data_IF_346993809266
#
_entry.id   IF_346993809266
#
_cell.length_a   1.000
_cell.length_b   1.000
_cell.length_c   1.000
_cell.angle_alpha   90.00
_cell.angle_beta   90.00
_cell.angle_gamma   90.00
#
_symmetry.space_group_name_H-M   'P 1'
#
loop_
_entity.id
_entity.type
_entity.pdbx_description
1 polymer ?
#
# COMPACT_ATOMS: atom_id res chain seq x y z
N UNK A 1 14.59 -25.68 23.24
CA UNK A 1 14.51 -24.39 22.48
C UNK A 1 14.88 -23.63 23.52
N UNK A 2 16.21 -23.32 23.14
CA UNK A 2 16.78 -22.01 23.49
C UNK A 2 15.99 -20.66 23.28
N UNK A 3 15.23 -20.23 24.20
CA UNK A 3 14.59 -18.89 24.86
C UNK A 3 15.99 -17.96 25.07
N UNK A 4 16.82 -17.62 24.14
CA UNK A 4 17.43 -16.50 23.86
C UNK A 4 16.55 -15.10 23.91
N UNK A 5 16.50 -14.44 25.14
CA UNK A 5 15.99 -13.61 25.67
C UNK A 5 16.50 -12.28 24.82
N UNK A 6 15.97 -11.63 23.58
CA UNK A 6 16.68 -10.75 23.09
C UNK A 6 17.17 -9.75 23.69
N UNK A 7 17.69 -9.40 23.95
CA UNK A 7 18.51 -8.40 24.30
C UNK A 7 17.67 -6.98 24.38
N UNK A 8 17.43 -6.52 25.79
CA UNK A 8 16.91 -5.58 25.97
C UNK A 8 18.25 -4.22 25.55
N UNK A 9 17.33 -2.70 25.15
CA UNK A 9 18.30 -1.84 25.24
C UNK A 9 17.72 -0.31 25.82
N UNK A 10 18.47 0.52 26.30
CA UNK A 10 18.22 1.44 27.38
C UNK A 10 17.69 3.04 26.34
N UNK A 11 17.14 3.52 25.65
CA UNK A 11 17.46 4.43 25.36
C UNK A 11 17.36 5.55 26.02
N UNK A 12 18.11 6.64 26.08
CA UNK A 12 18.06 7.84 26.25
C UNK A 12 16.98 9.16 26.07
N UNK A 13 16.79 9.73 26.97
CA UNK A 13 16.23 11.02 26.83
C UNK A 13 16.82 12.00 25.17
N UNK A 14 17.87 12.19 25.08
CA UNK A 14 18.01 12.88 24.14
C UNK A 14 17.63 12.18 22.99
N UNK A 15 17.75 10.71 23.02
CA UNK A 15 17.56 9.56 21.51
C UNK A 15 15.95 9.52 21.44
N UNK A 16 15.20 9.62 22.48
CA UNK A 16 13.64 9.87 22.30
C UNK A 16 12.99 11.24 21.96
N UNK A 17 13.50 11.83 22.48
CA UNK A 17 13.32 14.02 21.99
C UNK A 17 13.71 13.99 20.62
N UNK A 18 15.07 13.14 19.75
CA UNK A 18 15.67 13.54 18.44
C UNK A 18 13.88 12.76 17.72
N UNK A 19 13.62 11.15 17.72
CA UNK A 19 12.80 10.92 17.47
C UNK A 19 11.38 11.42 17.16
N UNK A 20 10.82 12.01 18.48
CA UNK A 20 9.77 12.55 18.73
C UNK A 20 10.01 14.10 18.08
N UNK A 21 10.78 14.83 17.74
CA UNK A 21 11.12 15.94 17.04
C UNK A 21 11.01 15.40 15.66
N UNK A 22 11.37 14.45 15.04
CA UNK A 22 11.70 13.94 13.50
C UNK A 22 9.94 13.69 13.38
N UNK A 23 9.44 13.08 14.12
CA UNK A 23 7.86 12.54 13.55
C UNK A 23 7.37 13.59 13.75
N UNK A 24 7.36 14.57 14.55
CA UNK A 24 6.77 16.04 15.28
C UNK A 24 7.04 17.25 14.05
N UNK A 25 8.30 17.08 13.11
CA UNK A 25 8.37 17.80 11.76
C UNK A 25 7.43 17.37 10.67
N UNK A 26 7.37 15.98 10.23
CA UNK A 26 6.32 15.14 9.51
C UNK A 26 4.96 15.49 10.17
N UNK A 27 4.45 15.47 11.00
CA UNK A 27 3.12 16.25 11.58
C UNK A 27 2.74 17.60 11.26
N UNK A 28 4.01 18.68 11.28
CA UNK A 28 3.61 19.77 10.54
C UNK A 28 3.75 20.28 9.17
N UNK A 29 4.13 19.26 8.55
CA UNK A 29 4.31 19.15 7.49
C UNK A 29 2.66 18.54 7.05
N UNK A 30 2.09 17.79 7.56
CA UNK A 30 0.57 17.32 7.19
C UNK A 30 -0.27 18.27 7.47
N UNK A 31 0.00 18.97 8.60
CA UNK A 31 -0.96 20.14 9.04
C UNK A 31 -0.70 21.42 7.73
N UNK A 32 0.60 21.30 7.74
CA UNK A 32 0.30 22.79 6.66
C UNK A 32 0.32 22.71 5.01
N UNK A 33 -0.50 20.96 4.88
CA UNK A 33 -0.84 20.13 3.30
C UNK A 33 -2.27 21.15 3.76
N UNK A 34 -2.88 21.41 2.81
CA UNK A 34 -4.51 22.41 2.61
C UNK A 34 -5.24 20.37 2.49
N UNK A 35 -4.39 19.77 1.87
CA UNK A 35 -5.23 18.20 1.12
C UNK A 35 -5.11 17.63 2.66
N UNK A 36 -5.03 17.46 3.93
CA UNK A 36 -4.38 16.92 4.88
C UNK A 36 -5.70 16.11 4.80
N UNK A 37 -5.45 14.49 5.52
CA UNK A 37 -6.66 13.77 5.81
C UNK A 37 -7.05 13.90 7.22
N UNK A 38 -7.92 14.24 7.87
CA UNK A 38 -8.22 14.33 9.19
C UNK A 38 -8.44 13.12 9.72
N UNK A 39 -7.53 12.76 11.19
CA UNK A 39 -7.00 11.46 11.71
C UNK A 39 -6.16 10.15 11.31
N UNK A 40 -5.27 11.33 9.86
CA UNK A 40 -4.49 10.08 9.59
C UNK A 40 -3.11 10.71 9.76
N UNK A 41 -2.71 11.03 11.33
CA UNK A 41 -1.58 11.34 11.45
C UNK A 41 -1.27 10.21 12.65
N UNK A 42 0.40 10.24 12.25
CA UNK A 42 1.38 9.35 12.84
C UNK A 42 0.73 8.94 14.70
N UNK A 43 0.84 7.51 14.94
CA UNK A 43 0.92 7.63 16.23
C UNK A 43 1.52 6.92 16.91
N UNK A 44 2.62 7.31 17.71
CA UNK A 44 3.97 7.03 18.26
C UNK A 44 3.39 6.26 19.82
N UNK A 45 4.78 5.32 20.50
CA UNK A 45 4.29 4.88 21.78
C UNK A 45 5.65 5.04 22.41
N UNK A 46 5.80 5.69 22.92
CA UNK A 46 7.78 5.66 23.48
C UNK A 46 7.79 5.73 25.06
N UNK A 47 8.56 4.48 25.66
CA UNK A 47 8.66 4.67 27.12
C UNK A 47 9.65 5.99 27.41
N UNK A 48 9.27 5.56 28.81
CA UNK A 48 10.51 6.65 29.23
C UNK A 48 11.78 6.93 29.24
N UNK A 49 12.51 7.47 29.33
CA UNK A 49 13.93 7.52 29.15
C UNK A 49 14.69 6.83 30.19
N UNK A 50 15.16 5.85 30.04
CA UNK A 50 16.06 5.25 30.87
C UNK A 50 15.26 3.71 31.00
N UNK A 51 14.29 3.79 30.64
CA UNK A 51 13.36 2.20 30.96
C UNK A 51 13.87 1.40 29.42
N UNK A 52 14.37 -0.12 29.64
CA UNK A 52 14.63 -0.95 29.03
C UNK A 52 13.68 -1.36 27.82
N UNK A 53 13.79 -1.83 26.44
CA UNK A 53 12.70 -1.87 25.50
C UNK A 53 13.74 -2.98 25.01
N UNK A 54 12.45 -4.08 24.39
CA UNK A 54 13.23 -4.83 23.39
C UNK A 54 13.83 -4.58 21.84
N UNK A 55 13.00 -3.63 21.46
CA UNK A 55 13.21 -2.87 20.37
C UNK A 55 11.89 -1.56 20.18
N UNK A 56 12.15 -1.35 18.45
CA UNK A 56 10.87 -0.55 18.44
C UNK A 56 10.23 -0.98 16.86
N UNK A 57 8.96 -1.09 17.20
CA UNK A 57 8.26 -1.88 15.86
C UNK A 57 7.42 -0.45 15.26
N UNK A 58 7.63 -0.76 13.92
CA UNK A 58 7.35 0.16 12.87
C UNK A 58 6.01 -0.21 12.38
N UNK A 59 4.89 -0.06 12.55
CA UNK A 59 3.19 -0.32 11.52
C UNK A 59 2.96 0.25 10.35
N UNK A 60 2.36 -0.41 9.54
CA UNK A 60 1.57 -0.18 8.41
C UNK A 60 -0.03 -0.30 8.38
N UNK A 61 -0.29 0.44 8.01
CA UNK A 61 -1.90 0.37 7.92
C UNK A 61 -2.29 0.09 6.41
N UNK A 62 -3.92 -0.92 6.46
CA UNK A 62 -4.40 -1.17 5.02
C UNK A 62 -4.70 -0.38 3.95
N UNK A 63 -5.47 -0.12 2.81
CA UNK A 63 -5.75 0.45 2.11
C UNK A 63 -6.30 2.08 2.23
N UNK A 64 -7.22 1.58 2.43
CA UNK A 64 -8.26 2.87 3.22
C UNK A 64 -8.42 2.96 4.42
N UNK A 65 -7.28 3.00 5.64
CA UNK A 65 -7.30 3.00 6.57
C UNK A 65 -6.55 4.16 6.96
N UNK A 66 -6.29 4.58 8.42
CA UNK A 66 -5.31 5.28 9.17
C UNK A 66 -4.03 4.37 10.19
N UNK A 67 -3.56 5.75 10.50
CA UNK A 67 -2.54 4.97 11.30
C UNK A 67 -3.07 4.47 12.61
N UNK A 68 -4.01 5.06 13.66
CA UNK A 68 -4.40 4.55 14.55
C UNK A 68 -4.97 3.24 14.02
N UNK A 69 -5.52 2.49 12.98
CA UNK A 69 -6.13 1.03 12.78
C UNK A 69 -5.48 -0.01 13.36
N UNK A 70 -4.67 -0.42 14.05
CA UNK A 70 -4.08 -1.14 14.38
C UNK A 70 -3.73 -0.46 16.35
N UNK A 71 -4.20 0.21 16.75
CA UNK A 71 -3.96 0.95 18.19
C UNK A 71 -3.90 -0.15 19.08
N UNK A 72 -4.76 -1.49 19.07
CA UNK A 72 -4.99 -2.38 20.25
C UNK A 72 -3.72 -3.13 20.07
N UNK A 73 -3.17 -3.56 18.50
CA UNK A 73 -1.97 -4.32 18.60
C UNK A 73 -0.91 -3.31 19.19
N UNK A 74 -1.00 -1.53 18.78
CA UNK A 74 0.10 -1.15 19.23
C UNK A 74 0.26 -1.02 20.81
N UNK A 75 -0.86 -0.85 21.58
CA UNK A 75 -0.98 -0.77 23.22
C UNK A 75 -0.22 -2.01 23.51
N UNK A 76 -0.89 -3.48 22.90
CA UNK A 76 -0.41 -4.97 23.35
C UNK A 76 1.22 -4.53 23.56
N UNK A 77 1.87 -4.26 22.20
CA UNK A 77 3.17 -4.12 21.99
C UNK A 77 4.15 -3.43 23.18
N UNK A 78 3.42 -2.10 23.26
CA UNK A 78 3.77 -0.94 24.21
C UNK A 78 3.84 -1.32 25.94
N UNK A 79 2.79 -2.36 26.05
CA UNK A 79 2.84 -2.97 27.80
C UNK A 79 3.68 -4.39 27.61
N UNK A 80 4.13 -4.55 26.47
CA UNK A 80 4.91 -5.64 26.34
C UNK A 80 6.46 -4.92 26.13
N UNK A 81 6.73 -4.04 26.20
CA UNK A 81 8.29 -3.52 26.59
C UNK A 81 8.70 -3.08 25.02
N UNK A 82 8.06 -2.59 24.29
CA UNK A 82 8.27 -2.40 22.57
C UNK A 82 7.91 -0.85 22.79
N UNK A 83 8.63 -0.14 21.88
CA UNK A 83 8.82 1.23 21.48
C UNK A 83 7.42 0.74 20.17
N UNK A 84 6.62 1.58 19.64
CA UNK A 84 5.74 1.35 18.65
C UNK A 84 5.76 2.90 17.68
N UNK A 85 5.71 2.81 16.92
CA UNK A 85 5.60 3.83 15.56
C UNK A 85 4.44 3.16 14.36
N UNK A 86 3.03 3.92 14.36
CA UNK A 86 2.27 3.72 13.37
C UNK A 86 2.32 4.96 12.62
N UNK A 87 2.88 4.91 11.37
CA UNK A 87 3.18 5.67 10.28
C UNK A 87 2.16 5.54 9.13
N UNK A 88 1.82 6.60 8.79
CA UNK A 88 0.71 7.07 7.00
C UNK A 88 2.04 6.07 6.02
N UNK A 89 1.16 5.26 5.60
CA UNK A 89 1.90 4.76 3.86
C UNK A 89 1.47 5.90 3.20
N UNK A 90 2.65 5.70 1.82
CA UNK A 90 2.44 7.28 0.84
C UNK A 90 1.38 7.52 0.37
N UNK A 91 1.47 8.54 0.87
CA UNK A 91 -0.18 9.63 0.20
C UNK A 91 -1.04 9.64 1.27
N UNK A 92 -1.20 8.43 2.31
CA UNK A 92 -2.14 8.62 2.93
C UNK A 92 -2.65 9.40 3.91
N UNK A 93 -1.63 10.15 4.16
CA UNK A 93 -2.14 11.36 5.26
C UNK A 93 -2.92 12.43 4.59
N UNK A 94 -2.97 12.40 3.30
CA UNK A 94 -3.84 12.99 2.18
C UNK A 94 -4.96 12.38 1.99
N UNK A 95 -6.38 13.65 1.77
CA UNK A 95 -7.32 13.37 1.34
C UNK A 95 -8.01 12.75 0.28
N UNK A 96 -7.13 13.44 -1.33
CA UNK A 96 -7.14 13.38 -2.47
C UNK A 96 -6.66 12.41 -3.10
N UNK A 97 -7.16 10.86 -2.85
CA UNK A 97 -6.24 9.56 -3.78
C UNK A 97 -5.41 9.87 -4.69
N UNK A 98 -6.67 10.92 -5.92
CA UNK A 98 -5.77 10.80 -7.42
C UNK A 98 -5.04 11.51 -7.48
N UNK A 99 -4.47 12.41 -6.57
CA UNK A 99 -3.33 13.28 -6.68
C UNK A 99 -2.15 12.47 -5.47
N UNK A 100 -2.30 12.37 -4.87
CA UNK A 100 -1.38 12.39 -3.27
C UNK A 100 -1.24 10.76 -3.39
N UNK A 101 -2.10 9.95 -3.40
CA UNK A 101 -1.60 8.09 -3.49
C UNK A 101 -0.70 7.89 -4.29
N UNK A 102 -0.21 6.61 -4.27
CA UNK A 102 0.25 5.71 -5.32
C UNK A 102 -0.68 5.85 -6.51
N UNK A 103 -0.11 5.83 -7.92
CA UNK A 103 -0.90 5.32 -9.03
C UNK A 103 -0.21 4.86 -9.99
N UNK A 104 -0.64 3.54 -10.53
CA UNK A 104 -0.19 3.39 -11.94
C UNK A 104 -1.02 3.37 -13.10
N UNK A 105 -0.67 4.63 -13.75
CA UNK A 105 -1.89 4.65 -14.84
C UNK A 105 -1.83 5.07 -16.18
N UNK A 106 -2.33 4.66 -17.06
CA UNK A 106 -1.80 5.05 -18.79
C UNK A 106 -1.51 6.52 -18.95
N UNK A 107 -0.38 6.69 -19.81
CA UNK A 107 0.00 7.94 -20.17
C UNK A 107 -1.31 8.60 -20.84
N UNK A 108 -1.62 9.98 -20.63
CA UNK A 108 -2.79 10.46 -20.90
C UNK A 108 -3.08 10.52 -22.80
N UNK A 109 -1.81 10.22 -23.24
CA UNK A 109 -1.92 9.84 -24.97
C UNK A 109 -2.51 8.43 -25.32
N UNK A 110 -2.52 7.88 -24.46
CA UNK A 110 -3.03 6.47 -24.61
C UNK A 110 -4.51 6.30 -23.90
N UNK A 111 -4.48 6.91 -22.81
CA UNK A 111 -5.97 6.63 -22.10
C UNK A 111 -7.31 8.01 -22.44
N UNK A 112 -6.91 9.14 -22.85
CA UNK A 112 -7.70 10.13 -22.84
C UNK A 112 -8.71 9.39 -24.44
N UNK A 113 -7.80 8.70 -25.50
CA UNK A 113 -8.47 8.65 -26.55
C UNK A 113 -9.35 7.44 -26.70
N UNK A 114 -8.91 6.20 -25.45
CA UNK A 114 -9.53 5.27 -24.83
C UNK A 114 -10.16 5.01 -24.06
N UNK A 115 -10.99 6.71 -23.32
CA UNK A 115 -11.93 6.89 -22.52
C UNK A 115 -13.03 7.76 -23.92
N UNK A 116 -12.51 8.25 -24.81
CA UNK A 116 -13.62 9.01 -25.57
C UNK A 116 -14.24 7.54 -26.48
N UNK A 117 -13.53 6.23 -26.94
CA UNK A 117 -13.51 5.20 -27.53
C UNK A 117 -14.97 4.87 -26.34
N UNK A 118 -14.63 4.55 -25.17
CA UNK A 118 -15.37 3.84 -24.55
C UNK A 118 -16.30 4.75 -24.19
N UNK A 119 -16.25 6.07 -23.83
CA UNK A 119 -17.83 6.92 -23.74
C UNK A 119 -19.05 6.86 -25.25
N UNK A 120 -18.18 6.51 -26.24
CA UNK A 120 -19.22 6.64 -27.53
C UNK A 120 -19.46 5.03 -27.60
N UNK A 121 -19.34 4.01 -26.43
CA UNK A 121 -19.81 2.89 -26.42
C UNK A 121 -20.93 2.00 -26.16
N UNK A 122 -21.96 2.25 -26.36
CA UNK A 122 -22.81 2.47 -25.14
C UNK A 122 -23.07 1.12 -24.35
N UNK A 123 -22.35 0.08 -24.58
CA UNK A 123 -22.72 -1.40 -23.61
C UNK A 123 -21.23 -0.73 -22.39
N UNK A 124 -20.30 -0.43 -23.04
CA UNK A 124 -19.26 -0.31 -22.36
C UNK A 124 -19.40 0.64 -21.33
N UNK A 125 -19.98 1.85 -21.52
CA UNK A 125 -20.60 2.96 -20.99
C UNK A 125 -21.65 2.52 -19.81
N UNK A 126 -22.57 1.66 -20.53
CA UNK A 126 -23.61 1.47 -19.09
C UNK A 126 -22.97 0.37 -17.95
N UNK A 127 -22.35 -0.59 -18.49
CA UNK A 127 -20.89 -1.34 -17.67
C UNK A 127 -20.57 -0.52 -16.54
N UNK A 128 -19.26 1.01 -17.10
CA UNK A 128 -18.90 1.57 -16.78
C UNK A 128 -19.49 2.02 -15.54
N UNK A 129 -21.19 2.81 -16.03
CA UNK A 129 -22.07 3.19 -15.00
C UNK A 129 -21.69 2.39 -14.17
N UNK A 130 -22.89 1.37 -14.06
CA UNK A 130 -23.04 0.08 -13.12
C UNK A 130 -21.67 -0.09 -12.21
N UNK A 131 -20.76 -0.13 -12.69
CA UNK A 131 -19.62 -0.06 -11.72
C UNK A 131 -19.04 0.03 -10.77
N UNK A 132 -19.82 2.41 -11.13
CA UNK A 132 -19.73 2.78 -10.66
C UNK A 132 -20.35 3.76 -9.66
N UNK A 133 -21.52 2.94 -9.50
CA UNK A 133 -22.40 2.96 -8.69
C UNK A 133 -22.20 2.77 -6.99
N UNK A 134 -22.21 3.70 -6.33
CA UNK A 134 -22.32 3.53 -4.62
C UNK A 134 -22.99 2.62 -4.04
N UNK A 135 -24.94 2.95 -4.42
CA UNK A 135 -26.02 2.18 -3.82
C UNK A 135 -25.65 0.49 -4.38
N UNK A 136 -24.97 0.47 -5.06
CA UNK A 136 -24.78 -1.50 -6.10
C UNK A 136 -23.65 -1.75 -4.84
N UNK A 137 -23.40 -1.72 -4.06
CA UNK A 137 -22.88 -2.24 -3.22
C UNK A 137 -23.42 -2.85 -1.94
N UNK A 138 -24.29 -4.27 -2.69
CA UNK A 138 -25.25 -4.97 -2.07
C UNK A 138 -26.02 -5.83 -2.59
N UNK A 139 -26.46 -4.77 -3.75
CA UNK A 139 -27.90 -5.78 -4.83
C UNK A 139 -27.80 -5.92 -6.51
N UNK A 140 -26.82 -5.03 -6.73
CA UNK A 140 -26.21 -5.26 -8.21
C UNK A 140 -25.93 -6.44 -8.64
N UNK A 141 -25.96 -7.08 -9.27
CA UNK A 141 -25.27 -8.20 -9.77
C UNK A 141 -24.16 -8.07 -10.05
N UNK A 142 -22.80 -8.13 -9.65
CA UNK A 142 -21.43 -8.13 -10.79
C UNK A 142 -21.76 -8.78 -12.49
N UNK A 143 -20.96 -8.25 -13.09
CA UNK A 143 -21.07 -8.64 -14.35
C UNK A 143 -20.66 -10.18 -14.26
N UNK A 144 -20.97 -11.57 -14.91
CA UNK A 144 -20.95 -12.89 -14.64
C UNK A 144 -19.67 -12.56 -15.26
N UNK A 145 -19.14 -13.88 -15.21
CA UNK A 145 -17.55 -14.39 -16.03
C UNK A 145 -17.69 -14.01 -17.69
N UNK A 146 -18.95 -14.36 -18.28
CA UNK A 146 -18.87 -14.56 -19.31
C UNK A 146 -19.20 -12.76 -20.29
N UNK A 147 -20.00 -12.09 -19.59
CA UNK A 147 -20.22 -10.73 -19.49
C UNK A 147 -18.72 -9.77 -19.14
N UNK A 148 -17.88 -10.47 -18.34
CA UNK A 148 -16.43 -9.53 -17.85
C UNK A 148 -15.92 -10.07 -19.77
N UNK A 149 -15.43 -11.50 -20.08
CA UNK A 149 -14.55 -11.61 -20.79
C UNK A 149 -15.57 -10.75 -22.44
N UNK A 150 -16.64 -10.83 -22.52
CA UNK A 150 -17.18 -9.97 -23.88
C UNK A 150 -16.56 -8.66 -23.42
N UNK A 151 -16.97 -7.89 -22.26
CA UNK A 151 -16.24 -6.83 -22.41
C UNK A 151 -14.69 -6.42 -22.28
N UNK A 152 -14.22 -7.60 -22.17
CA UNK A 152 -12.56 -7.14 -22.47
C UNK A 152 -12.14 -7.45 -23.61
N UNK A 153 -12.98 -8.63 -24.40
CA UNK A 153 -12.91 -8.95 -26.01
C UNK A 153 -13.33 -7.81 -26.58
N UNK A 154 -14.40 -6.61 -26.24
CA UNK A 154 -14.67 -5.85 -26.93
C UNK A 154 -13.91 -4.15 -26.67
N UNK A 155 -13.08 -4.26 -25.20
CA UNK A 155 -11.72 -3.01 -25.19
C UNK A 155 -10.91 -3.24 -26.16
N UNK A 156 -10.42 -4.64 -26.69
CA UNK A 156 -9.22 -4.85 -27.58
C UNK A 156 -9.72 -4.73 -28.79
N UNK A 157 -11.21 -5.41 -29.40
CA UNK A 157 -10.98 -4.99 -30.41
C UNK A 157 -11.23 -2.94 -30.60
N UNK A 158 -11.27 -2.49 -29.70
CA UNK A 158 -11.41 -0.83 -29.97
C UNK A 158 -9.87 -0.36 -29.81
N UNK A 159 -9.05 -1.42 -29.25
CA UNK A 159 -7.65 -0.49 -28.88
C UNK A 159 -6.77 -2.09 -29.11
N UNK A 160 -6.23 -2.52 -30.21
CA UNK A 160 -5.27 -3.70 -30.14
C UNK A 160 -4.12 -3.74 -29.25
N UNK A 161 -3.87 -2.80 -29.15
CA UNK A 161 -2.33 -2.29 -28.19
C UNK A 161 -2.83 -2.70 -26.67
N UNK A 162 -4.17 -3.06 -26.36
CA UNK A 162 -4.11 -3.49 -24.83
C UNK A 162 -3.63 -4.70 -24.35
N UNK A 163 -3.59 -5.45 -25.44
CA UNK A 163 -2.73 -7.12 -25.34
C UNK A 163 -0.96 -6.62 -24.94
N UNK A 164 -0.49 -5.80 -25.29
CA UNK A 164 0.92 -5.62 -25.10
C UNK A 164 0.82 -4.34 -23.58
N UNK A 165 -0.53 -3.76 -23.75
CA UNK A 165 -0.25 -2.78 -22.03
C UNK A 165 -0.59 -3.78 -21.19
N UNK A 166 -1.13 -4.85 -21.25
CA UNK A 166 -1.62 -5.75 -20.66
C UNK A 166 -0.70 -6.45 -19.55
N UNK A 167 0.29 -7.34 -21.23
CA UNK A 167 1.44 -7.90 -21.04
C UNK A 167 2.46 -6.97 -20.16
N UNK A 168 2.72 -5.73 -20.15
CA UNK A 168 4.05 -4.73 -20.14
C UNK A 168 3.63 -4.58 -18.21
N UNK A 169 2.24 -4.39 -17.43
CA UNK A 169 1.68 -3.85 -16.50
C UNK A 169 1.62 -5.88 -15.45
N UNK A 170 1.39 -6.46 -16.25
CA UNK A 170 1.40 -8.19 -15.97
C UNK A 170 2.89 -8.62 -15.03
N UNK A 171 3.46 -8.35 -16.34
CA UNK A 171 4.78 -8.73 -15.43
C UNK A 171 6.24 -7.65 -14.83
N UNK A 172 6.49 -8.42 -13.83
CA UNK A 172 7.31 -7.89 -12.85
C UNK A 172 8.33 -6.84 -13.54
N UNK A 173 9.47 -6.74 -14.50
CA UNK A 173 10.25 -6.13 -14.89
C UNK A 173 10.30 -6.06 -16.39
N UNK A 174 8.83 -5.93 -16.99
CA UNK A 174 9.14 -5.52 -18.59
C UNK A 174 9.22 -4.03 -18.96
N UNK A 175 9.97 -4.38 -19.95
CA UNK A 175 10.71 -2.82 -20.30
C UNK A 175 9.62 -2.04 -21.19
N UNK A 176 8.51 -2.34 -21.58
CA UNK A 176 7.76 -1.74 -21.89
C UNK A 176 6.80 -1.29 -21.21
N UNK A 177 7.02 -1.02 -19.56
CA UNK A 177 6.17 -0.74 -18.89
C UNK A 177 6.02 1.11 -18.80
N UNK A 178 7.26 1.66 -18.89
CA UNK A 178 7.44 2.95 -18.48
C UNK A 178 6.99 3.71 -20.22
N UNK A 179 6.99 2.24 -20.93
CA UNK A 179 6.32 2.95 -22.48
C UNK A 179 4.76 3.57 -21.83
N UNK A 180 4.03 2.70 -21.51
CA UNK A 180 2.03 3.12 -21.18
C UNK A 180 2.02 3.49 -20.28
N UNK A 181 2.57 3.44 -19.09
CA UNK A 181 2.47 3.84 -17.91
C UNK A 181 2.93 5.09 -17.02
N UNK A 182 2.42 5.87 -16.82
CA UNK A 182 3.06 6.67 -15.54
C UNK A 182 2.90 6.06 -13.90
N UNK A 183 3.87 5.92 -13.32
CA UNK A 183 3.66 5.15 -11.99
C UNK A 183 4.32 6.01 -10.85
N UNK A 184 4.06 5.85 -9.60
CA UNK A 184 4.64 6.40 -8.28
C UNK A 184 4.49 5.25 -7.19
N UNK A 185 4.01 3.64 -7.54
CA UNK A 185 4.16 2.60 -7.30
C UNK A 185 5.80 2.66 -6.21
N UNK A 186 6.28 2.93 -6.69
CA UNK A 186 7.92 2.82 -5.65
C UNK A 186 8.08 3.73 -4.57
N UNK A 187 7.01 4.90 -4.43
CA UNK A 187 6.99 5.73 -3.51
C UNK A 187 6.34 4.86 -2.09
N UNK A 188 5.66 3.96 -2.39
CA UNK A 188 5.66 2.87 -1.19
C UNK A 188 6.82 2.75 -0.17
N UNK A 189 8.06 2.35 -1.20
CA UNK A 189 9.15 2.19 0.01
C UNK A 189 10.03 3.35 0.02
N UNK A 190 9.92 4.52 -1.05
CA UNK A 190 10.87 5.68 -0.48
C UNK A 190 10.05 6.33 0.73
N UNK A 191 8.83 6.52 1.10
CA UNK A 191 8.06 7.59 2.03
C UNK A 191 8.46 6.56 3.42
N UNK A 192 8.46 4.98 2.82
CA UNK A 192 8.63 4.02 4.67
C UNK A 192 10.38 4.18 4.97
N UNK A 193 11.43 4.37 3.57
CA UNK A 193 12.72 4.69 3.79
C UNK A 193 12.61 5.92 5.14
N UNK A 194 11.50 7.22 4.59
CA UNK A 194 11.64 8.29 5.02
C UNK A 194 11.23 8.53 6.40
N UNK A 195 10.28 7.80 7.01
CA UNK A 195 9.42 6.77 8.09
C UNK A 195 10.47 6.16 9.30
N UNK A 196 11.18 5.54 8.52
CA UNK A 196 12.23 4.72 9.05
C UNK A 196 13.73 5.72 9.63
N UNK A 197 14.01 6.97 9.10
CA UNK A 197 14.74 7.69 9.19
C UNK A 197 14.08 8.91 10.37
N UNK A 198 13.12 9.05 10.52
CA UNK A 198 12.49 9.49 12.14
C UNK A 198 12.55 8.72 12.83
N UNK A 199 12.97 7.27 13.04
CA UNK A 199 13.39 6.47 14.18
C UNK A 199 14.92 6.08 14.21
N UNK A 200 15.81 7.41 13.72
CA UNK A 200 17.40 6.93 13.38
C UNK A 200 17.84 7.16 14.80
N UNK A 201 17.72 7.58 15.51
CA UNK A 201 18.26 8.07 17.25
C UNK A 201 17.98 7.05 18.33
N UNK A 202 16.32 6.25 17.81
CA UNK A 202 16.78 5.18 18.70
C UNK A 202 17.33 4.13 18.62
N UNK A 203 17.92 3.34 19.54
CA UNK A 203 18.75 2.71 19.94
C UNK A 203 18.14 1.08 19.51
N UNK A 204 18.89 -0.03 19.48
CA UNK A 204 18.63 -1.29 19.10
C UNK A 204 17.52 -1.57 17.81
N UNK A 205 16.40 -3.06 17.94
CA UNK A 205 16.15 -3.40 16.66
C UNK A 205 14.82 -2.30 16.11
N UNK A 206 14.69 -2.17 14.84
CA UNK A 206 13.45 -2.03 14.10
C UNK A 206 13.22 -3.27 14.02
N UNK A 207 12.14 -3.86 14.36
CA UNK A 207 10.80 -4.91 13.45
C UNK A 207 9.90 -3.86 12.95
N UNK A 208 9.59 -4.50 11.63
CA UNK A 208 8.54 -3.94 10.78
C UNK A 208 7.38 -4.90 10.86
N UNK A 209 6.38 -4.16 10.53
CA UNK A 209 4.60 -4.65 11.01
C UNK A 209 3.54 -3.74 10.30
N UNK A 210 2.98 -5.11 9.46
CA UNK A 210 2.00 -4.34 8.45
C UNK A 210 0.28 -5.39 7.93
N UNK A 211 -0.30 -4.40 7.59
CA UNK A 211 -1.70 -5.57 7.15
C UNK A 211 -1.97 -4.63 5.82
N UNK A 212 -2.53 -6.48 4.90
CA UNK A 212 -2.31 -5.76 3.24
C UNK A 212 -1.76 -5.01 2.75
N UNK A 213 -1.72 -3.64 2.23
CA UNK A 213 -1.10 -2.91 1.34
C UNK A 213 0.40 -2.12 2.66
N UNK A 214 0.20 -2.44 3.63
CA UNK A 214 1.07 -2.06 4.98
C UNK A 214 1.66 -3.23 5.03
N UNK A 215 1.57 -4.60 4.77
CA UNK A 215 2.30 -5.61 4.91
C UNK A 215 3.21 -5.89 3.79
N UNK A 216 2.61 -5.24 2.24
CA UNK A 216 3.75 -5.24 1.43
C UNK A 216 5.08 -4.57 1.49
N UNK A 217 5.03 -3.13 2.06
CA UNK A 217 5.56 -2.41 2.38
C UNK A 217 6.22 -2.69 3.51
N UNK A 218 5.52 -3.18 4.51
CA UNK A 218 7.06 -4.27 5.72
C UNK A 218 7.82 -4.72 5.36
N UNK A 219 7.37 -6.05 4.31
CA UNK A 219 8.21 -6.60 3.40
C UNK A 219 9.07 -5.89 2.74
N UNK A 220 8.50 -5.07 1.90
CA UNK A 220 9.61 -4.30 0.81
C UNK A 220 10.93 -3.03 1.89
N UNK A 221 10.38 -2.90 2.90
CA UNK A 221 11.20 -1.95 3.48
C UNK A 221 12.33 -2.75 3.90
N UNK A 222 11.70 -4.24 4.36
CA UNK A 222 12.59 -5.03 4.81
C UNK A 222 13.50 -5.78 3.92
N UNK A 223 13.75 -5.87 2.72
CA UNK A 223 14.20 -5.84 1.66
C UNK A 223 15.07 -4.66 1.33
N UNK A 224 14.75 -3.67 1.79
CA UNK A 224 15.79 -2.52 1.14
C UNK A 224 16.75 -2.42 2.51
N UNK A 225 16.35 -2.29 3.75
CA UNK A 225 17.11 -1.97 4.83
C UNK A 225 16.98 -3.92 5.48
N UNK A 226 18.04 -4.79 5.28
CA UNK A 226 18.04 -5.94 5.86
C UNK A 226 18.65 -6.01 6.76
N UNK A 227 19.95 -4.97 6.90
CA UNK A 227 21.03 -4.90 8.31
C UNK A 227 20.32 -3.79 9.35
N UNK A 228 18.92 -2.94 9.37
CA UNK A 228 18.51 -2.32 10.07
C UNK A 228 16.90 -2.93 10.51
N UNK A 229 16.50 -3.76 9.33
CA UNK A 229 15.01 -4.91 9.84
C UNK A 229 15.39 -5.98 10.31
N UNK A 230 14.92 -5.95 11.75
CA UNK A 230 15.20 -7.35 12.34
C UNK A 230 14.19 -8.29 11.78
N UNK A 231 13.12 -8.12 11.56
CA UNK A 231 12.05 -9.11 11.73
C UNK A 231 11.11 -8.04 10.97
N UNK A 232 9.89 -8.95 10.55
CA UNK A 232 8.69 -8.12 9.51
C UNK A 232 7.54 -9.55 10.38
N UNK A 233 6.53 -8.94 10.75
CA UNK A 233 5.17 -9.50 10.58
C UNK A 233 4.01 -8.63 9.50
N UNK A 234 3.78 -9.96 8.99
CA UNK A 234 2.39 -8.99 7.58
C UNK A 234 1.59 -10.48 7.71
N UNK A 235 0.34 -9.26 8.02
CA UNK A 235 -0.82 -9.41 7.90
C UNK A 235 -1.98 -9.61 6.37
N UNK A 236 -2.09 -10.70 5.56
CA UNK A 236 -2.63 -10.71 4.16
C UNK A 236 -1.89 -10.23 2.95
N UNK A 237 -0.64 -9.73 3.62
CA UNK A 237 0.01 -8.70 2.77
C UNK A 237 -0.33 -8.37 0.99
N UNK A 238 -0.70 -7.84 0.55
CA UNK A 238 -1.22 -7.65 -1.26
C UNK A 238 0.15 -7.37 -2.01
N UNK A 239 0.52 -8.55 -2.29
CA UNK A 239 1.81 -8.78 -3.23
C UNK A 239 0.94 -8.70 -4.47
N UNK A 240 0.16 -9.16 -5.02
CA UNK A 240 -0.47 -9.77 -6.35
C UNK A 240 -2.04 -9.52 -5.81
N UNK A 241 -2.85 -9.05 -7.11
CA UNK A 241 -4.28 -9.35 -7.06
C UNK A 241 -4.32 -10.46 -7.12
N UNK A 242 -5.32 -11.73 -6.56
CA UNK A 242 -5.80 -12.81 -6.56
C UNK A 242 -6.70 -13.45 -7.60
N UNK A 243 -6.46 -14.20 -8.41
CA UNK A 243 -7.19 -15.01 -9.49
C UNK A 243 -6.94 -13.73 -10.97
N UNK A 244 -6.39 -14.15 -11.58
CA UNK A 244 -6.29 -13.84 -13.32
C UNK A 244 -6.99 -13.03 -13.43
N UNK A 245 -8.46 -13.08 -13.72
CA UNK A 245 -9.74 -12.26 -14.11
C UNK A 245 -10.01 -11.24 -13.41
N UNK A 246 -9.79 -11.33 -12.18
CA UNK A 246 -9.76 -10.02 -11.02
C UNK A 246 -8.22 -9.14 -11.27
N UNK A 247 -7.24 -9.61 -11.20
CA UNK A 247 -6.12 -8.83 -11.71
C UNK A 247 -6.07 -8.21 -13.20
N UNK A 248 -6.24 -9.05 -13.88
CA UNK A 248 -6.35 -8.61 -15.33
C UNK A 248 -7.97 -7.09 -15.49
N UNK A 249 -8.53 -7.36 -15.13
CA UNK A 249 -9.61 -6.13 -14.40
C UNK A 249 -9.46 -5.47 -14.00
N UNK A 250 -8.56 -5.37 -12.51
CA UNK A 250 -8.05 -4.25 -12.38
C UNK A 250 -6.80 -3.32 -12.94
N UNK A 251 -5.64 -3.95 -13.56
CA UNK A 251 -5.11 -3.66 -14.67
C UNK A 251 -5.53 -3.02 -15.52
N UNK A 252 -6.61 -3.31 -16.40
CA UNK A 252 -7.59 -2.72 -17.39
C UNK A 252 -8.11 -1.77 -16.45
N UNK A 253 -9.04 -1.68 -15.76
CA UNK A 253 -10.06 -0.75 -15.08
C UNK A 253 -9.41 0.42 -14.32
N UNK A 254 -8.09 0.14 -13.35
CA UNK A 254 -7.22 1.42 -12.89
C UNK A 254 -7.19 2.82 -13.83
N UNK A 255 -6.83 2.18 -15.17
CA UNK A 255 -6.12 3.33 -15.53
C UNK A 255 -7.45 3.72 -17.21
N UNK A 256 -8.65 3.53 -16.64
CA UNK A 256 -9.75 3.68 -17.18
C UNK A 256 -10.81 5.10 -16.28
N UNK A 257 -9.52 5.20 -15.15
CA UNK A 257 -10.69 5.92 -13.76
C UNK A 257 -11.70 5.77 -13.39
N UNK A 258 -12.05 4.01 -13.78
CA UNK A 258 -12.53 3.62 -12.94
C UNK A 258 -12.25 3.23 -11.32
N UNK A 259 -13.48 3.82 -10.52
CA UNK A 259 -13.80 4.31 -8.61
C UNK A 259 -14.26 3.26 -8.26
N UNK A 260 -13.61 2.91 -7.11
CA UNK A 260 -14.28 1.94 -6.34
C UNK A 260 -14.24 2.47 -5.09
N UNK A 261 -15.30 1.13 -4.32
CA UNK A 261 -15.50 2.17 -2.31
C UNK A 261 -14.41 1.65 -1.66
N UNK A 262 -13.67 2.48 -0.71
CA UNK A 262 -12.93 1.58 0.16
C UNK A 262 -14.15 1.48 1.39
N UNK A 263 -13.07 0.36 2.23
CA UNK A 263 -14.02 0.74 3.71
C UNK A 263 -14.38 1.82 4.37
N UNK A 264 -13.69 3.06 4.11
CA UNK A 264 -14.83 4.22 4.37
C UNK A 264 -15.45 4.37 3.82
N UNK A 265 -16.59 4.51 3.63
CA UNK A 265 -17.79 4.70 2.52
C UNK A 265 -17.66 6.27 2.02
N UNK A 266 -16.89 7.18 2.50
CA UNK A 266 -16.91 8.43 2.19
C UNK A 266 -15.53 8.46 1.29
N UNK A 267 -14.61 7.44 1.08
CA UNK A 267 -13.69 7.47 0.20
C UNK A 267 -13.46 6.48 -0.85
N UNK A 268 -13.48 7.29 -1.82
CA UNK A 268 -13.39 6.81 -2.80
C UNK A 268 -12.43 6.97 -3.67
N UNK A 269 -11.69 5.92 -3.81
CA UNK A 269 -10.22 6.08 -4.83
C UNK A 269 -10.09 5.61 -6.20
N UNK A 270 -9.27 5.97 -7.24
CA UNK A 270 -9.19 5.11 -8.41
C UNK A 270 -8.22 3.99 -8.78
N UNK A 271 -8.87 2.90 -9.47
CA UNK A 271 -8.31 1.77 -9.06
C UNK A 271 -6.84 1.59 -9.49
N UNK A 272 -6.88 2.24 -10.32
CA UNK A 272 -4.90 2.85 -10.93
C UNK A 272 -4.33 2.83 -9.27
N UNK A 273 -4.51 2.70 -8.01
CA UNK A 273 -4.25 3.20 -6.82
C UNK A 273 -3.73 1.71 -6.02
N UNK A 274 -4.63 0.48 -6.91
CA UNK A 274 -5.34 -0.91 -5.74
C UNK A 274 -3.68 -1.18 -7.06
N UNK A 275 -3.83 -1.20 -8.44
CA UNK A 275 -2.61 -1.31 -9.28
C UNK A 275 -1.79 -1.00 -8.77
N UNK A 276 -1.43 0.13 -8.15
CA UNK A 276 0.36 0.83 -7.71
C UNK A 276 0.89 -0.28 -6.50
N UNK A 277 -0.08 -0.46 -5.85
CA UNK A 277 0.20 -1.68 -4.49
C UNK A 277 0.72 -3.05 -5.46
N UNK A 278 -0.83 -3.57 -6.11
CA UNK A 278 -0.15 -4.89 -6.89
C UNK A 278 0.83 -4.99 -7.49
N UNK A 279 1.47 -3.97 -7.98
CA UNK A 279 2.76 -3.34 -9.14
C UNK A 279 3.76 -3.47 -7.81
N UNK A 280 3.66 -2.68 -7.21
CA UNK A 280 4.80 -2.82 -5.38
C UNK A 280 5.01 -3.97 -5.31
N UNK A 281 4.35 -4.79 -4.66
CA UNK A 281 4.48 -6.10 -4.32
C UNK A 281 5.00 -7.04 -5.39
N UNK A 282 4.85 -6.81 -6.57
CA UNK A 282 5.03 -7.65 -7.80
C UNK A 282 6.85 -7.38 -8.23
N UNK A 283 6.74 -6.07 -8.41
CA UNK A 283 7.89 -5.87 -9.52
C UNK A 283 8.73 -5.46 -8.32
N UNK A 284 8.72 -5.30 -7.13
CA UNK A 284 9.67 -4.97 -5.51
C UNK A 284 10.17 -6.21 -4.80
N UNK A 285 8.66 -6.10 -4.25
CA UNK A 285 8.85 -7.05 -2.80
C UNK A 285 9.64 -8.89 -3.54
N UNK A 286 8.00 -9.39 -4.36
CA UNK A 286 8.43 -10.47 -4.99
C UNK A 286 9.99 -10.86 -5.84
N UNK A 287 10.40 -9.56 -6.18
CA UNK A 287 11.49 -9.68 -6.80
C UNK A 287 12.69 -9.88 -6.10
N UNK A 288 12.27 -9.32 -4.50
CA UNK A 288 13.87 -9.54 -3.28
C UNK A 288 13.35 -10.25 -2.34
N UNK A 289 12.33 -11.27 -3.02
CA UNK A 289 12.30 -12.23 -2.18
C UNK A 289 13.39 -13.15 -1.57
N UNK A 290 14.61 -12.95 -1.83
CA UNK A 290 16.18 -14.12 -1.83
C UNK A 290 16.14 -12.84 -0.73
N UNK A 291 15.93 -11.56 -0.65
CA UNK A 291 16.74 -10.98 0.52
C UNK A 291 16.28 -11.10 1.52
N UNK A 292 14.97 -11.00 1.55
CA UNK A 292 13.66 -11.11 2.43
C UNK A 292 13.99 -11.93 3.15
N UNK A 293 14.34 -13.12 2.49
CA UNK A 293 14.35 -14.57 3.08
C UNK A 293 15.60 -14.83 4.15
N UNK A 294 16.18 -13.32 4.59
CA UNK A 294 17.42 -13.74 5.58
C UNK A 294 16.61 -13.00 6.51
N UNK A 295 15.66 -11.99 6.39
CA UNK A 295 15.34 -11.81 7.70
C UNK A 295 14.01 -12.29 8.21
N UNK A 296 14.04 -12.66 9.11
CA UNK A 296 12.91 -13.85 10.17
C UNK A 296 11.49 -13.11 9.64
N UNK A 297 10.64 -13.51 8.98
CA UNK A 297 9.45 -13.22 8.56
C UNK A 297 8.33 -14.06 8.90
N UNK A 298 7.11 -13.64 10.08
CA UNK A 298 6.06 -14.09 10.18
C UNK A 298 4.98 -13.54 9.33
N UNK A 299 4.34 -14.60 8.72
CA UNK A 299 2.97 -14.46 7.14
C UNK A 299 1.72 -14.73 7.60
N UNK A 300 1.34 -14.14 8.06
CA UNK A 300 -0.64 -14.61 8.44
C UNK A 300 -1.34 -14.18 6.92
N UNK A 301 -1.36 -15.68 6.21
CA UNK A 301 -2.49 -15.57 5.27
C UNK A 301 -3.73 -16.09 5.39
N UNK A 302 -4.61 -15.30 5.28
CA UNK A 302 -5.57 -15.62 5.07
C UNK A 302 -6.60 -16.37 4.11
N UNK A 303 -7.39 -17.61 4.38
CA UNK A 303 -7.78 -18.38 3.24
C UNK A 303 -8.67 -17.80 2.33
N UNK A 304 -9.31 -16.50 2.84
CA UNK A 304 -10.33 -15.87 1.62
C UNK A 304 -9.96 -14.52 1.38
N UNK A 305 -9.84 -14.25 0.22
CA UNK A 305 -10.27 -13.16 -0.50
C UNK A 305 -9.37 -11.85 -0.07
N UNK A 306 -7.96 -11.61 -1.38
CA UNK A 306 -8.78 -10.76 -2.17
C UNK A 306 -7.79 -10.67 -3.69
#
# INVERSE_FOLDING_TARGET
MVTTTSPQVTPTAEQINRAQAAIAAYVRQIDANPDRREGAYPYALFHEPGRPIYGTVMMFHGFSAKPHQMWRLADYLFRNGFNVYQCAIAGHALVNPDQNWCQVDLKPEIAEPLKAKVAADPVLQASLANLSNPDAAGDTPRPSYLQRMALIARLLRMEPRLLDILKAIDRPNDPDFDRYFVSSHLRYLTDARDRLRELESLPGPIFTLGLSVGGAVALGLAADQPDRIQRVVAYAPLLEIYGEERRKYVELAGPLDIRELGWDPNLRFPVGALTANARFGKSYVQQNARIIARTPVFMVLTANED
#
